data_IF_543912703557
#
_entry.id   IF_543912703557
#
_cell.length_a   1.000
_cell.length_b   1.000
_cell.length_c   1.000
_cell.angle_alpha   90.00
_cell.angle_beta   90.00
_cell.angle_gamma   90.00
#
_symmetry.space_group_name_H-M   'P 1'
#
loop_
_entity.id
_entity.type
_entity.pdbx_description
1 polymer ?
#
# COMPACT_ATOMS: atom_id res chain seq x y z
N UNK A 1 27.25 17.75 -7.49
CA UNK A 1 26.00 17.78 -6.68
C UNK A 1 26.03 15.93 -5.95
N UNK A 2 25.48 15.89 -4.90
CA UNK A 2 25.29 14.75 -4.08
C UNK A 2 23.57 14.78 -4.01
N UNK A 3 23.29 14.13 -4.77
CA UNK A 3 21.67 13.62 -4.81
C UNK A 3 21.55 12.21 -4.52
N UNK A 4 20.39 12.37 -3.66
CA UNK A 4 20.75 10.78 -2.80
C UNK A 4 18.70 10.60 -2.92
N UNK A 5 18.46 9.41 -3.99
CA UNK A 5 17.11 8.99 -3.89
C UNK A 5 16.98 7.81 -3.45
N UNK A 6 15.89 6.86 -3.25
CA UNK A 6 15.71 5.82 -2.14
C UNK A 6 14.43 5.77 -2.68
N UNK A 7 14.18 4.62 -3.04
CA UNK A 7 12.59 3.74 -2.59
C UNK A 7 12.86 2.51 -2.51
N UNK A 8 12.17 2.00 -1.82
CA UNK A 8 11.28 0.65 -1.10
C UNK A 8 10.22 0.33 -1.91
N UNK A 9 9.63 -1.37 -2.37
CA UNK A 9 8.83 -2.17 -2.74
C UNK A 9 9.12 -3.24 -1.91
N UNK A 10 8.04 -3.73 -0.83
CA UNK A 10 8.05 -4.56 0.22
C UNK A 10 6.46 -5.32 0.27
N UNK A 11 6.44 -6.70 0.49
CA UNK A 11 5.18 -7.21 0.62
C UNK A 11 4.65 -6.48 2.43
N UNK A 12 3.71 -7.59 2.78
CA UNK A 12 3.02 -7.22 4.07
C UNK A 12 3.72 -8.74 4.65
N UNK A 13 4.03 -8.53 6.17
CA UNK A 13 4.72 -9.36 6.88
C UNK A 13 3.56 -10.17 6.94
N UNK A 14 3.80 -11.89 6.81
CA UNK A 14 2.99 -12.72 6.71
C UNK A 14 2.88 -12.74 8.28
N UNK A 15 4.28 -13.08 8.73
CA UNK A 15 4.07 -13.09 10.21
C UNK A 15 3.29 -12.77 11.40
N UNK A 16 3.48 -11.05 10.88
CA UNK A 16 2.34 -10.26 11.16
C UNK A 16 1.20 -10.53 11.36
N UNK A 17 0.48 -10.95 10.28
CA UNK A 17 -0.61 -11.72 10.09
C UNK A 17 -0.93 -12.43 10.28
N UNK A 18 -0.04 -13.65 10.70
CA UNK A 18 -0.38 -14.82 11.45
C UNK A 18 -0.58 -14.36 12.68
N UNK A 19 0.44 -13.16 13.40
CA UNK A 19 -0.07 -12.81 14.73
C UNK A 19 -1.00 -12.13 15.16
N UNK A 20 -1.61 -11.55 14.01
CA UNK A 20 -2.66 -10.79 14.44
C UNK A 20 -4.14 -12.24 14.35
N UNK A 21 -3.44 -12.95 13.18
CA UNK A 21 -5.20 -13.99 13.07
C UNK A 21 -5.03 -14.97 14.46
N UNK A 22 -4.19 -14.99 14.88
CA UNK A 22 -3.60 -16.19 16.40
C UNK A 22 -4.67 -15.22 17.37
N UNK A 23 -4.77 -13.82 17.58
CA UNK A 23 -5.69 -13.29 18.26
C UNK A 23 -7.22 -12.80 18.01
N UNK A 24 -6.96 -13.59 17.05
CA UNK A 24 -8.83 -13.99 16.13
C UNK A 24 -9.47 -13.05 15.31
N UNK A 25 -8.21 -12.29 14.73
CA UNK A 25 -8.39 -11.00 13.62
C UNK A 25 -9.01 -11.77 12.24
N UNK A 26 -9.44 -11.30 11.33
CA UNK A 26 -9.79 -12.32 10.16
C UNK A 26 -8.61 -11.65 9.68
N UNK A 27 -8.41 -12.58 8.53
CA UNK A 27 -7.44 -12.83 7.71
C UNK A 27 -7.25 -11.17 6.41
N UNK A 28 -8.47 -10.94 6.08
CA UNK A 28 -8.36 -9.46 5.53
C UNK A 28 -8.33 -8.04 6.19
N UNK A 29 -8.75 -8.65 7.20
CA UNK A 29 -9.03 -7.13 8.31
C UNK A 29 -7.79 -7.08 8.64
N UNK A 30 -7.00 -8.48 9.54
CA UNK A 30 -5.23 -8.08 9.88
C UNK A 30 -4.64 -7.54 8.70
N UNK A 31 -4.53 -7.67 6.88
CA UNK A 31 -3.97 -7.00 5.99
C UNK A 31 -4.29 -5.58 6.06
N UNK A 32 -5.83 -5.32 6.24
CA UNK A 32 -6.33 -3.99 6.30
C UNK A 32 -5.68 -3.52 6.98
N UNK A 33 -5.52 -3.75 8.45
CA UNK A 33 -4.68 -3.06 9.97
C UNK A 33 -3.58 -2.74 9.68
N UNK A 34 -2.62 -3.51 8.87
CA UNK A 34 -1.28 -3.35 8.66
C UNK A 34 -0.94 -2.35 7.29
N UNK A 35 -1.83 -2.10 6.71
CA UNK A 35 -1.83 -1.50 5.45
C UNK A 35 -2.40 0.39 6.05
N UNK A 36 -2.98 0.01 6.74
CA UNK A 36 -3.69 1.24 7.41
C UNK A 36 -2.23 1.80 8.70
N UNK A 37 -1.85 0.92 9.05
CA UNK A 37 -0.52 0.89 10.29
C UNK A 37 0.62 2.25 9.60
N UNK A 38 0.91 1.31 8.29
CA UNK A 38 1.94 1.55 7.18
C UNK A 38 1.62 3.48 6.94
N UNK A 39 0.23 3.46 6.23
CA UNK A 39 -0.41 4.89 5.94
C UNK A 39 -0.64 5.86 6.75
N UNK A 40 -0.67 5.48 8.43
CA UNK A 40 -1.18 6.05 8.86
C UNK A 40 0.64 7.02 9.57
N UNK A 41 1.38 6.28 9.25
CA UNK A 41 2.77 6.63 9.79
C UNK A 41 3.23 7.84 8.93
N UNK A 42 2.70 7.93 7.71
CA UNK A 42 2.83 8.77 6.70
C UNK A 42 1.74 9.87 6.74
N UNK A 43 1.10 9.92 7.31
CA UNK A 43 -0.63 10.76 7.27
C UNK A 43 -0.03 11.21 8.60
N UNK A 44 0.53 10.99 9.70
CA UNK A 44 0.83 11.85 10.85
C UNK A 44 1.63 12.73 10.57
N UNK A 45 2.90 12.51 9.51
CA UNK A 45 3.70 14.18 8.94
C UNK A 45 2.85 15.20 8.56
N UNK A 46 1.75 15.26 8.11
CA UNK A 46 0.59 16.04 7.62
C UNK A 46 0.38 16.70 8.98
N UNK A 47 0.79 18.53 8.59
CA UNK A 47 0.67 18.91 9.91
C UNK A 47 -0.34 19.85 9.59
N UNK A 48 -1.38 20.06 8.66
CA UNK A 48 -2.49 20.76 8.66
C UNK A 48 -3.64 19.61 8.72
N UNK A 49 -4.36 19.47 10.19
CA UNK A 49 -5.32 18.80 10.58
C UNK A 49 -6.96 18.55 9.45
N UNK A 50 -7.07 19.58 9.27
CA UNK A 50 -8.16 19.26 8.48
C UNK A 50 -7.82 18.90 6.92
N UNK A 51 -6.88 18.81 6.52
CA UNK A 51 -6.02 17.78 5.19
C UNK A 51 -6.08 16.34 5.92
N UNK A 52 -5.45 16.35 6.72
CA UNK A 52 -5.52 14.69 7.58
C UNK A 52 -6.30 14.49 7.98
N UNK A 53 -7.40 14.73 8.44
CA UNK A 53 -8.53 14.33 8.55
C UNK A 53 -9.30 13.62 7.40
N UNK A 54 -9.18 14.52 6.47
CA UNK A 54 -9.63 14.26 4.82
C UNK A 54 -9.21 12.87 4.46
N UNK A 55 -8.00 12.85 4.34
CA UNK A 55 -7.52 12.09 3.50
C UNK A 55 -6.92 10.44 4.45
N UNK A 56 -7.38 10.89 5.71
CA UNK A 56 -7.68 9.74 6.95
C UNK A 56 -8.97 9.11 6.12
N UNK A 57 -9.64 9.64 5.96
CA UNK A 57 -11.50 9.58 5.52
C UNK A 57 -11.06 8.34 4.58
N UNK A 58 -10.36 9.60 3.36
CA UNK A 58 -9.97 8.69 2.32
C UNK A 58 -9.69 7.32 2.08
N UNK A 59 -8.44 6.89 2.61
CA UNK A 59 -7.75 5.74 3.10
C UNK A 59 -8.73 4.89 3.80
N UNK A 60 -9.48 5.12 4.78
CA UNK A 60 -10.18 4.42 5.20
C UNK A 60 -11.27 3.61 4.31
N UNK A 61 -11.93 4.64 3.48
CA UNK A 61 -13.13 4.33 2.38
C UNK A 61 -12.52 3.45 1.04
N UNK A 62 -11.06 3.85 0.76
CA UNK A 62 -10.52 3.04 -0.09
C UNK A 62 -10.34 1.34 0.25
N UNK A 63 -9.79 1.19 1.45
CA UNK A 63 -10.00 -0.03 1.76
C UNK A 63 -10.82 -1.10 2.79
N UNK A 64 -12.44 -0.11 2.73
CA UNK A 64 -13.68 -1.23 3.14
C UNK A 64 -14.04 -0.91 1.89
N UNK A 65 -14.13 -0.35 0.68
CA UNK A 65 -14.44 -0.24 -0.85
C UNK A 65 -13.86 -1.81 -1.04
N UNK A 66 -14.13 -2.88 -1.48
CA UNK A 66 -13.69 -4.05 -1.53
C UNK A 66 -13.12 -4.17 -3.42
N UNK A 67 -11.99 -3.02 -3.80
CA UNK A 67 -11.72 -3.50 -5.14
C UNK A 67 -10.65 -4.20 -4.93
N UNK A 68 -10.95 -5.45 -5.68
CA UNK A 68 -10.29 -6.30 -5.90
C UNK A 68 -8.97 -5.62 -6.26
N UNK A 69 -7.67 -6.82 -6.16
CA UNK A 69 -6.55 -6.59 -6.27
C UNK A 69 -6.05 -5.84 -7.22
N UNK A 70 -5.07 -4.72 -7.36
CA UNK A 70 -4.44 -4.00 -9.05
C UNK A 70 -4.06 -5.66 -9.62
N UNK A 71 -4.37 -6.39 -10.56
CA UNK A 71 -4.31 -7.24 -11.47
C UNK A 71 -3.12 -6.96 -12.24
N UNK A 72 -2.36 -8.00 -12.30
CA UNK A 72 -1.04 -7.50 -12.59
C UNK A 72 -1.50 -7.50 -14.11
N UNK A 73 -0.74 -6.59 -14.77
CA UNK A 73 -0.73 -5.76 -16.11
C UNK A 73 0.54 -7.07 -16.12
N UNK A 74 0.09 -8.50 -17.73
CA UNK A 74 1.20 -9.07 -17.64
C UNK A 74 2.53 -8.18 -17.98
N UNK A 75 3.27 -8.09 -17.39
CA UNK A 75 5.02 -7.85 -18.66
C UNK A 75 4.79 -8.43 -19.73
N UNK A 76 4.22 -9.10 -20.24
CA UNK A 76 3.78 -10.33 -21.64
C UNK A 76 4.04 -9.84 -22.59
N UNK A 77 3.44 -8.03 -23.14
CA UNK A 77 3.76 -7.90 -23.67
C UNK A 77 4.89 -6.10 -23.97
N UNK A 78 6.32 -6.82 -23.76
CA UNK A 78 7.41 -6.19 -24.32
C UNK A 78 7.83 -6.41 -25.07
N UNK A 79 7.23 -7.07 -26.20
CA UNK A 79 7.44 -6.83 -27.57
C UNK A 79 8.35 -6.08 -27.96
N UNK A 80 9.41 -6.66 -27.98
CA UNK A 80 10.79 -6.16 -28.60
C UNK A 80 9.68 -5.56 -30.32
N UNK A 81 9.61 -4.08 -30.43
CA UNK A 81 9.84 -2.90 -31.25
C UNK A 81 11.21 -2.57 -31.51
N UNK A 82 12.09 -3.60 -32.33
CA UNK A 82 13.27 -3.17 -33.10
C UNK A 82 12.76 -1.71 -33.73
N UNK A 83 13.26 -0.51 -33.26
CA UNK A 83 13.26 0.66 -34.27
C UNK A 83 14.94 0.97 -34.45
N UNK A 84 15.07 -0.10 -35.48
CA UNK A 84 16.09 0.59 -36.00
C UNK A 84 16.26 1.61 -36.53
N UNK A 85 16.86 3.08 -36.14
CA UNK A 85 18.03 3.80 -36.47
C UNK A 85 18.59 4.59 -35.78
#
# INVERSE_FOLDING_TARGET
MKCAHGVTVGQLDENAVFYLRARGVGEDEARKMLTLAFAADVLAKIELPALKGYLEHCVSDLLLSDRTPVDERPSSQCTRRTLTT
#
